data_IF_668090263463
#
_entry.id   IF_668090263463
#
_cell.length_a   1.000
_cell.length_b   1.000
_cell.length_c   1.000
_cell.angle_alpha   90.00
_cell.angle_beta   90.00
_cell.angle_gamma   90.00
#
_symmetry.space_group_name_H-M   'P 1'
#
loop_
_entity.id
_entity.type
_entity.pdbx_description
1 polymer ?
#
# COMPACT_ATOMS: atom_id res chain seq x y z
N UNK A 1 -11.60 -26.97 -3.22
CA UNK A 1 -11.50 -25.93 -4.61
C UNK A 1 -10.24 -24.97 -3.73
N UNK A 2 -9.34 -24.65 -4.93
CA UNK A 2 -8.62 -23.58 -4.81
C UNK A 2 -9.17 -22.06 -5.13
N UNK A 3 -10.04 -20.99 -4.02
CA UNK A 3 -10.27 -19.79 -4.31
C UNK A 3 -8.49 -18.80 -4.54
N UNK A 4 -8.79 -18.81 -5.90
CA UNK A 4 -8.25 -17.46 -6.17
C UNK A 4 -8.68 -16.29 -5.84
N UNK A 5 -8.22 -15.28 -5.41
CA UNK A 5 -8.56 -13.83 -4.72
C UNK A 5 -8.27 -13.00 -6.22
N UNK A 6 -9.30 -12.43 -6.69
CA UNK A 6 -8.87 -11.64 -8.08
C UNK A 6 -9.49 -10.14 -7.30
N UNK A 7 -8.12 -9.13 -7.91
CA UNK A 7 -8.51 -7.92 -7.23
C UNK A 7 -8.29 -6.88 -8.65
N UNK A 8 -9.01 -6.06 -9.07
CA UNK A 8 -8.82 -5.30 -9.76
C UNK A 8 -8.52 -4.21 -9.46
N UNK A 9 -7.23 -3.23 -10.32
CA UNK A 9 -6.90 -1.94 -9.36
C UNK A 9 -6.71 -1.34 -10.92
N UNK A 10 -7.55 -0.05 -11.48
CA UNK A 10 -7.27 0.75 -11.88
C UNK A 10 -6.75 2.21 -11.15
N UNK A 11 -5.59 2.36 -11.92
CA UNK A 11 -4.18 3.24 -11.59
C UNK A 11 -4.98 4.53 -12.40
N UNK A 12 -6.22 5.35 -12.09
CA UNK A 12 -6.33 6.81 -11.95
C UNK A 12 -5.60 7.57 -11.19
N UNK A 13 -3.66 7.75 -11.39
CA UNK A 13 -3.40 8.46 -10.32
C UNK A 13 -2.39 9.18 -11.08
N UNK A 14 -2.63 11.15 -10.36
CA UNK A 14 -1.51 11.78 -11.17
C UNK A 14 -0.52 11.32 -9.69
N UNK A 15 1.09 11.31 -9.97
CA UNK A 15 1.80 11.90 -9.17
C UNK A 15 2.32 13.39 -9.26
N UNK A 16 1.87 14.25 -8.31
CA UNK A 16 2.40 15.78 -8.39
C UNK A 16 3.55 15.71 -7.47
N UNK A 17 4.15 16.00 -8.47
CA UNK A 17 6.47 16.12 -7.88
C UNK A 17 6.17 17.90 -7.68
N UNK A 18 5.95 18.63 -6.52
CA UNK A 18 6.28 19.82 -6.32
C UNK A 18 7.83 19.99 -5.53
N UNK A 19 8.66 20.53 -6.37
CA UNK A 19 9.86 21.24 -5.80
C UNK A 19 9.63 22.05 -5.03
N UNK A 20 10.30 22.16 -4.14
CA UNK A 20 10.87 23.27 -3.38
C UNK A 20 12.05 23.09 -2.90
N UNK A 21 13.18 23.72 -3.10
CA UNK A 21 14.43 23.50 -2.11
C UNK A 21 14.16 24.49 -0.81
N UNK A 22 15.13 23.87 0.69
CA UNK A 22 15.69 24.53 1.07
C UNK A 22 16.67 23.16 1.89
N UNK A 23 17.85 23.89 2.27
CA UNK A 23 18.91 22.96 3.01
C UNK A 23 19.04 23.05 4.24
N UNK A 24 19.11 21.93 4.96
CA UNK A 24 19.72 21.66 6.69
C UNK A 24 20.13 20.39 6.30
N UNK A 25 21.26 20.52 6.52
CA UNK A 25 22.50 18.75 6.66
C UNK A 25 22.40 19.03 8.21
N UNK A 26 22.79 17.13 8.37
CA UNK A 26 23.61 16.60 9.64
C UNK A 26 23.16 15.95 10.57
N UNK A 27 23.40 15.01 10.74
CA UNK A 27 23.23 13.92 11.80
C UNK A 27 21.80 13.05 11.73
N UNK A 28 21.95 11.81 11.08
CA UNK A 28 21.05 10.81 10.39
C UNK A 28 21.72 9.47 9.93
N UNK A 29 22.79 9.91 9.41
CA UNK A 29 22.80 8.30 8.39
C UNK A 29 23.35 6.95 8.70
N UNK A 30 24.09 6.91 10.32
CA UNK A 30 24.00 5.44 10.57
C UNK A 30 23.03 4.40 10.68
N UNK A 31 22.11 4.94 11.56
CA UNK A 31 20.42 4.18 12.03
C UNK A 31 20.12 3.76 10.26
N UNK A 32 20.29 4.55 9.81
CA UNK A 32 19.50 4.29 7.84
C UNK A 32 20.20 3.83 7.22
N UNK A 33 21.28 3.38 7.16
CA UNK A 33 21.78 2.71 6.20
C UNK A 33 22.09 0.65 6.75
N UNK A 34 21.20 0.88 8.15
CA UNK A 34 22.04 -0.32 7.83
C UNK A 34 19.96 -1.32 7.94
N UNK A 35 18.85 -0.38 8.05
CA UNK A 35 17.65 -0.83 7.33
C UNK A 35 17.24 -0.85 5.85
N UNK A 36 18.30 0.02 5.25
CA UNK A 36 18.23 0.00 3.68
C UNK A 36 18.54 -1.60 3.13
N UNK A 37 19.83 -1.90 3.59
CA UNK A 37 20.32 -3.47 3.52
C UNK A 37 19.16 -4.20 4.04
N UNK A 38 18.58 -4.44 4.61
CA UNK A 38 17.14 -5.73 5.27
C UNK A 38 15.79 -5.33 3.61
N UNK A 39 16.06 -4.25 3.01
CA UNK A 39 14.57 -3.68 2.25
C UNK A 39 15.44 -4.59 1.13
N UNK A 40 16.66 -4.36 0.76
CA UNK A 40 17.29 -4.81 -0.88
C UNK A 40 16.77 -6.48 -0.91
N UNK A 41 17.22 -7.22 -0.11
CA UNK A 41 17.20 -8.59 -0.04
C UNK A 41 15.56 -9.07 -0.89
N UNK A 42 14.88 -8.49 -0.52
CA UNK A 42 13.39 -9.48 -0.96
C UNK A 42 12.59 -8.31 -1.82
N UNK A 43 13.02 -7.22 -2.70
CA UNK A 43 13.01 -6.72 -3.88
C UNK A 43 13.41 -6.69 -4.85
N UNK A 44 12.94 -7.15 -5.76
CA UNK A 44 12.82 -7.72 -7.13
C UNK A 44 12.48 -6.32 -8.50
N UNK A 45 13.66 -6.29 -9.62
CA UNK A 45 13.20 -5.64 -10.60
C UNK A 45 11.72 -6.02 -11.53
N UNK A 46 11.25 -5.03 -11.63
CA UNK A 46 10.01 -4.99 -12.76
C UNK A 46 9.97 -4.30 -13.43
N UNK A 47 9.21 -4.26 -14.61
CA UNK A 47 8.57 -3.00 -15.35
C UNK A 47 7.25 -3.46 -15.54
N UNK A 48 6.41 -2.83 -14.82
CA UNK A 48 4.64 -3.44 -14.74
C UNK A 48 4.04 -1.70 -15.07
N UNK A 49 3.06 -1.28 -16.18
CA UNK A 49 2.97 0.09 -16.40
C UNK A 49 1.15 0.07 -15.97
N UNK A 50 0.81 1.11 -15.38
CA UNK A 50 -0.45 0.96 -15.38
C UNK A 50 -1.05 2.69 -14.80
N UNK A 51 -1.91 2.84 -16.12
CA UNK A 51 -2.12 4.77 -15.72
C UNK A 51 -1.12 5.27 -16.08
N UNK A 52 -0.84 6.11 -15.35
CA UNK A 52 0.63 7.57 -15.56
C UNK A 52 1.85 6.45 -14.33
N UNK A 53 1.60 5.57 -13.76
CA UNK A 53 2.65 4.83 -13.54
C UNK A 53 3.50 3.89 -14.03
N UNK A 54 4.33 3.66 -13.89
CA UNK A 54 5.32 2.30 -14.27
C UNK A 54 6.04 1.40 -12.44
N UNK A 55 5.54 0.79 -12.07
CA UNK A 55 6.21 0.00 -11.27
C UNK A 55 7.44 -0.59 -11.78
N UNK A 56 8.53 -0.18 -10.66
CA UNK A 56 10.25 -0.71 -11.26
C UNK A 56 10.65 -2.24 -9.88
N UNK A 57 9.52 -2.28 -9.46
CA UNK A 57 10.28 -3.21 -8.36
C UNK A 57 9.00 -3.89 -7.97
N UNK A 58 9.26 -4.96 -7.05
CA UNK A 58 8.17 -5.89 -6.93
C UNK A 58 9.04 -6.56 -5.28
N UNK A 59 7.96 -6.95 -4.62
CA UNK A 59 8.27 -8.25 -3.61
C UNK A 59 7.03 -9.40 -3.50
N UNK A 60 7.75 -10.04 -3.15
CA UNK A 60 7.20 -11.75 -2.77
C UNK A 60 6.36 -12.13 -4.00
N UNK A 61 7.35 -12.09 -5.59
CA UNK A 61 6.88 -12.30 -6.73
C UNK A 61 5.65 -11.48 -7.52
N UNK A 62 5.36 -10.52 -6.98
CA UNK A 62 4.26 -9.50 -7.31
C UNK A 62 3.95 -9.43 -8.88
N UNK A 63 5.01 -9.92 -9.86
CA UNK A 63 5.48 -9.21 -11.13
C UNK A 63 4.86 -10.65 -11.78
N UNK A 64 4.67 -11.70 -11.32
CA UNK A 64 4.30 -12.75 -11.69
C UNK A 64 2.70 -13.41 -11.32
N UNK A 65 2.66 -11.89 -10.15
CA UNK A 65 0.68 -12.25 -10.12
C UNK A 65 -0.12 -11.57 -10.77
N UNK A 66 0.53 -10.50 -11.49
CA UNK A 66 -0.03 -9.03 -11.95
C UNK A 66 -0.66 -9.35 -13.63
N UNK A 67 -1.37 -8.79 -14.07
CA UNK A 67 -2.25 -8.96 -15.37
C UNK A 67 -2.53 -7.48 -16.16
N UNK A 68 -2.01 -6.78 -16.98
CA UNK A 68 -2.63 -6.00 -17.62
C UNK A 68 -3.87 -6.29 -18.47
N UNK A 69 -4.85 -5.72 -17.84
CA UNK A 69 -5.76 -5.52 -18.72
C UNK A 69 -6.07 -4.53 -20.00
N UNK A 70 -7.20 -4.95 -20.81
CA UNK A 70 -7.05 -3.99 -22.49
C UNK A 70 -7.42 -2.70 -21.90
N UNK A 71 -8.53 -2.14 -20.82
CA UNK A 71 -8.69 -1.17 -19.72
C UNK A 71 -7.37 -0.13 -19.70
N UNK A 72 -6.72 -0.75 -19.09
CA UNK A 72 -5.54 -0.68 -18.24
C UNK A 72 -5.17 -0.91 -17.06
N UNK A 73 -6.58 -1.56 -16.51
CA UNK A 73 -6.15 -1.80 -14.79
C UNK A 73 -5.33 -3.15 -14.55
N UNK A 74 -4.62 -3.47 -13.67
CA UNK A 74 -4.25 -4.42 -13.11
C UNK A 74 -5.09 -5.09 -12.55
N UNK A 75 -5.05 -6.37 -13.08
CA UNK A 75 -5.84 -7.94 -12.50
C UNK A 75 -4.96 -7.99 -11.23
N UNK A 76 -4.85 -8.23 -9.93
CA UNK A 76 -4.07 -9.34 -9.33
C UNK A 76 -4.28 -11.20 -9.34
N UNK A 77 -3.95 -11.97 -9.40
CA UNK A 77 -4.51 -13.34 -8.91
C UNK A 77 -3.16 -13.88 -8.14
N UNK A 78 -3.76 -13.19 -6.50
CA UNK A 78 -2.44 -13.99 -5.61
C UNK A 78 -3.47 -15.17 -4.55
N UNK A 79 -2.67 -16.01 -4.29
CA UNK A 79 -3.06 -17.24 -3.47
C UNK A 79 -3.56 -16.55 -2.41
N UNK A 80 -4.66 -17.36 -1.29
CA UNK A 80 -4.91 -17.21 -0.30
C UNK A 80 -3.91 -17.61 0.89
N UNK A 81 -4.54 -17.01 1.97
CA UNK A 81 -3.62 -16.48 2.91
C UNK A 81 -2.62 -15.94 3.08
N UNK A 82 -2.37 -15.03 2.15
CA UNK A 82 -1.24 -14.32 2.19
C UNK A 82 -1.70 -13.01 2.65
N UNK A 83 -0.40 -11.90 3.58
CA UNK A 83 -1.08 -10.73 4.13
C UNK A 83 0.51 -10.26 4.71
N UNK A 84 0.26 -8.77 5.57
CA UNK A 84 1.55 -8.08 5.73
C UNK A 84 0.19 -7.93 6.90
N UNK A 85 1.52 -8.48 8.37
CA UNK A 85 0.77 -8.13 9.46
C UNK A 85 1.56 -8.17 10.58
N UNK A 86 1.76 -7.82 11.76
CA UNK A 86 2.90 -8.07 12.58
C UNK A 86 2.22 -7.90 14.05
N UNK A 87 1.38 -8.68 14.90
CA UNK A 87 1.10 -8.83 16.21
C UNK A 87 1.63 -8.04 17.42
N UNK A 88 0.84 -7.21 17.75
CA UNK A 88 1.09 -6.59 19.20
C UNK A 88 1.31 -7.60 19.84
N UNK A 89 1.23 -8.79 20.36
CA UNK A 89 1.42 -9.85 21.00
C UNK A 89 2.52 -10.56 20.36
N UNK A 90 3.31 -10.30 19.86
CA UNK A 90 4.17 -11.01 19.36
C UNK A 90 4.18 -12.90 18.44
N UNK A 91 2.76 -13.07 18.51
CA UNK A 91 2.48 -14.46 18.46
C UNK A 91 2.12 -14.42 16.64
N UNK A 92 2.02 -13.82 15.97
CA UNK A 92 2.17 -13.74 14.62
C UNK A 92 2.57 -12.63 13.61
N UNK A 93 3.51 -13.49 12.78
CA UNK A 93 4.28 -12.07 11.72
C UNK A 93 3.88 -12.56 10.48
N UNK A 94 3.45 -12.36 9.72
CA UNK A 94 2.87 -12.58 7.75
C UNK A 94 3.49 -11.05 7.40
N UNK A 95 4.75 -11.51 6.43
CA UNK A 95 5.00 -10.48 5.28
C UNK A 95 4.95 -10.75 3.78
N UNK A 96 4.07 -11.54 3.42
CA UNK A 96 3.88 -12.64 2.16
C UNK A 96 3.22 -12.15 1.00
N UNK A 97 2.55 -10.80 1.34
CA UNK A 97 1.71 -10.39 0.57
C UNK A 97 2.15 -9.79 -0.65
N UNK A 98 2.00 -10.02 -1.98
CA UNK A 98 2.94 -9.68 -3.11
C UNK A 98 2.65 -7.87 -3.56
N UNK A 99 3.22 -7.38 -3.65
CA UNK A 99 3.28 -5.92 -3.85
C UNK A 99 4.08 -5.06 -5.32
N UNK A 100 3.73 -4.86 -5.72
CA UNK A 100 4.25 -3.85 -6.96
C UNK A 100 4.51 -2.38 -6.00
N UNK A 101 5.85 -2.01 -6.38
CA UNK A 101 6.65 -0.82 -5.56
C UNK A 101 7.17 -0.42 -6.62
N UNK A 102 6.84 1.42 -6.23
CA UNK A 102 7.62 2.53 -7.35
C UNK A 102 8.32 3.17 -6.29
N UNK A 103 9.69 2.87 -6.45
CA UNK A 103 10.71 4.31 -5.32
C UNK A 103 10.33 5.17 -5.74
N UNK A 104 10.00 5.93 -4.27
CA UNK A 104 10.10 7.57 -4.31
C UNK A 104 11.04 8.16 -3.15
N UNK A 105 11.09 9.31 -3.40
CA UNK A 105 11.81 10.42 -2.17
C UNK A 105 11.21 10.74 -1.29
N UNK A 106 11.18 10.21 0.06
CA UNK A 106 10.08 11.18 1.33
C UNK A 106 10.71 12.47 1.49
N UNK A 107 11.53 13.12 1.01
CA UNK A 107 11.67 14.14 0.84
C UNK A 107 10.90 15.71 0.56
N UNK A 108 10.20 14.97 -0.77
CA UNK A 108 9.84 15.70 -1.83
C UNK A 108 8.09 15.28 -1.13
N UNK A 109 6.94 16.05 -1.72
CA UNK A 109 5.39 15.84 -1.65
C UNK A 109 5.09 14.59 -2.38
N UNK A 110 4.47 14.13 -2.16
CA UNK A 110 4.05 12.98 -2.97
C UNK A 110 2.23 12.47 -2.46
N UNK A 111 1.64 12.35 -3.67
CA UNK A 111 -0.04 11.56 -3.59
C UNK A 111 0.28 10.26 -4.37
N UNK A 112 -0.37 8.87 -3.89
CA UNK A 112 -0.69 8.06 -4.58
C UNK A 112 -2.00 7.47 -4.94
N UNK A 113 -2.74 7.31 -5.79
CA UNK A 113 -4.50 7.29 -5.87
C UNK A 113 -4.73 5.83 -6.93
N UNK A 114 -5.10 5.02 -6.30
CA UNK A 114 -5.85 3.66 -7.36
C UNK A 114 -7.84 3.79 -6.92
N UNK A 115 -8.06 3.58 -7.56
CA UNK A 115 -9.20 2.90 -7.57
C UNK A 115 -9.03 1.10 -7.33
N UNK A 116 -9.56 0.75 -6.71
CA UNK A 116 -9.50 -1.10 -6.02
C UNK A 116 -11.12 -1.67 -6.03
N UNK A 117 -10.77 -2.83 -6.81
CA UNK A 117 -11.97 -3.41 -6.62
C UNK A 117 -11.89 -4.95 -5.98
N UNK A 118 -11.62 -5.26 -4.91
CA UNK A 118 -11.46 -6.32 -4.75
C UNK A 118 -12.83 -7.48 -4.72
N UNK A 119 -12.52 -8.69 -5.18
CA UNK A 119 -13.45 -9.93 -5.24
C UNK A 119 -13.84 -10.16 -3.89
N UNK A 120 -15.29 -9.28 -3.31
CA UNK A 120 -15.71 -10.73 -2.54
C UNK A 120 -16.17 -11.42 -1.98
N UNK A 121 -16.07 -12.75 -1.67
CA UNK A 121 -16.74 -13.69 -1.81
C UNK A 121 -17.78 -13.99 -0.33
N UNK A 122 -18.77 -14.56 0.22
CA UNK A 122 -19.50 -15.33 0.77
C UNK A 122 -18.34 -15.79 2.06
N UNK A 123 -17.02 -16.59 1.44
CA UNK A 123 -16.28 -17.40 2.14
C UNK A 123 -14.82 -16.55 3.17
N UNK A 124 -15.31 -15.26 1.94
CA UNK A 124 -14.12 -14.44 2.12
C UNK A 124 -13.46 -13.97 3.56
N UNK A 125 -12.49 -13.84 4.11
CA UNK A 125 -12.00 -13.35 5.34
C UNK A 125 -10.73 -12.60 4.90
N UNK A 126 -10.84 -11.23 5.21
CA UNK A 126 -9.95 -10.30 4.98
C UNK A 126 -9.31 -10.47 3.50
N UNK A 127 -10.52 -10.29 2.95
CA UNK A 127 -10.20 -10.08 1.42
C UNK A 127 -9.88 -8.65 1.19
N UNK A 128 -9.12 -8.65 0.60
CA UNK A 128 -8.56 -6.90 0.60
C UNK A 128 -7.69 -6.10 -0.94
N UNK A 129 -7.86 -5.28 -1.38
CA UNK A 129 -7.12 -4.62 -2.43
C UNK A 129 -6.67 -3.49 -1.47
N UNK A 130 -4.94 -3.13 -1.30
CA UNK A 130 -4.27 -2.14 -0.47
C UNK A 130 -3.68 -1.25 -1.38
N UNK A 131 -3.32 -0.02 -1.08
CA UNK A 131 -2.02 0.85 -1.42
C UNK A 131 -0.84 0.68 -0.03
N UNK A 132 -0.05 0.68 -0.35
CA UNK A 132 0.92 0.78 0.88
C UNK A 132 1.79 2.11 0.44
N UNK A 133 2.66 2.25 1.82
CA UNK A 133 3.96 3.00 2.13
C UNK A 133 4.88 1.71 2.55
N UNK A 134 5.75 1.41 1.91
CA UNK A 134 6.61 0.71 2.28
C UNK A 134 8.50 0.99 2.49
N UNK A 135 8.85 0.63 3.50
CA UNK A 135 9.79 0.70 4.00
C UNK A 135 10.84 -0.11 3.99
N UNK A 136 10.13 -1.13 4.92
CA UNK A 136 10.61 -2.38 5.38
C UNK A 136 9.74 -3.69 5.84
N UNK A 137 10.12 -4.77 6.05
CA UNK A 137 8.91 -5.96 6.55
C UNK A 137 8.50 -5.29 8.30
N UNK A 138 9.59 -4.34 8.98
CA UNK A 138 8.87 -4.04 10.24
C UNK A 138 8.49 -1.95 10.01
N UNK A 139 8.37 -1.68 9.08
CA UNK A 139 8.27 -0.52 8.59
C UNK A 139 7.12 0.11 7.37
N UNK A 140 6.22 0.07 7.83
CA UNK A 140 5.52 -0.12 6.41
C UNK A 140 3.60 0.50 6.57
N UNK A 141 3.04 0.95 6.18
CA UNK A 141 1.68 0.83 6.27
C UNK A 141 1.01 0.57 4.96
N UNK A 142 -0.43 0.63 5.06
CA UNK A 142 -1.59 -0.41 4.02
C UNK A 142 -2.14 0.42 4.19
N UNK A 143 -3.23 0.61 3.25
CA UNK A 143 -4.69 1.85 3.45
C UNK A 143 -5.33 -0.07 2.24
N UNK A 144 -6.26 -0.19 2.84
CA UNK A 144 -7.45 -1.48 2.70
C UNK A 144 -8.79 -1.13 2.00
N UNK A 145 -8.86 -1.54 1.39
CA UNK A 145 -10.34 -1.53 0.83
C UNK A 145 -11.37 -3.72 1.33
N UNK A 146 -11.42 -3.91 2.51
CA UNK A 146 -11.40 -5.17 2.72
C UNK A 146 -12.88 -5.81 3.53
N UNK A 147 -12.43 -7.14 3.05
CA UNK A 147 -13.98 -7.81 3.85
C UNK A 147 -13.51 -8.52 5.15
N UNK A 148 -14.26 -7.71 6.38
CA UNK A 148 -14.31 -8.25 7.86
C UNK A 148 -14.22 -9.71 8.11
N UNK A 149 -14.40 -10.00 9.22
CA UNK A 149 -15.08 -11.13 9.55
C UNK A 149 -16.40 -11.64 9.72
N UNK A 150 -17.11 -10.29 9.62
CA UNK A 150 -18.42 -10.51 9.71
C UNK A 150 -19.13 -10.41 8.07
N UNK A 151 -18.39 -10.04 7.37
CA UNK A 151 -18.61 -10.07 6.00
C UNK A 151 -18.90 -8.53 5.64
N UNK A 152 -18.56 -7.50 6.36
CA UNK A 152 -18.77 -5.92 6.09
C UNK A 152 -17.23 -5.88 5.05
N UNK A 153 -17.82 -5.00 4.12
CA UNK A 153 -16.77 -3.96 4.01
C UNK A 153 -16.54 -2.92 3.98
N UNK A 154 -15.09 -3.05 4.43
CA UNK A 154 -14.29 -1.63 5.41
C UNK A 154 -13.17 -0.79 4.84
N UNK A 155 -12.78 0.56 5.27
CA UNK A 155 -12.07 0.98 4.61
C UNK A 155 -11.51 0.58 6.01
N UNK A 156 -9.72 -0.06 5.88
CA UNK A 156 -9.12 -0.42 6.89
C UNK A 156 -7.79 -0.03 6.92
N UNK A 157 -6.77 0.37 7.70
CA UNK A 157 -5.06 0.59 8.02
C UNK A 157 -4.97 0.12 8.60
N UNK A 158 -3.66 -0.23 8.55
CA UNK A 158 -2.70 -1.06 9.30
C UNK A 158 -1.27 -0.41 9.07
N UNK A 159 -1.05 0.55 10.27
CA UNK A 159 0.88 1.12 10.20
C UNK A 159 1.14 0.20 11.01
N UNK A 160 2.81 -0.63 10.95
CA UNK A 160 3.19 -1.13 11.68
C UNK A 160 4.61 0.12 11.29
N UNK A 161 5.18 -0.34 12.54
CA UNK A 161 6.34 -0.12 13.07
C UNK A 161 7.12 -0.95 14.02
N UNK A 162 7.45 -1.75 13.70
CA UNK A 162 8.02 -3.06 14.27
C UNK A 162 6.51 -3.90 14.60
N UNK A 163 5.68 -3.65 15.40
CA UNK A 163 4.00 -3.96 15.45
C UNK A 163 3.17 -3.07 15.31
N UNK A 164 2.14 -4.16 14.32
CA UNK A 164 0.70 -3.41 13.86
C UNK A 164 -0.19 -2.69 15.20
N UNK A 165 -0.65 -1.40 14.21
CA UNK A 165 -1.35 -0.91 14.67
C UNK A 165 -2.82 -0.57 13.91
N UNK A 166 -3.62 -1.81 13.75
CA UNK A 166 -5.09 -1.82 12.69
C UNK A 166 -6.15 -0.76 13.51
N UNK A 167 -6.89 -0.26 12.08
CA UNK A 167 -7.88 0.62 12.45
C UNK A 167 -8.90 0.23 11.44
N UNK A 168 -9.84 -0.42 11.96
CA UNK A 168 -11.52 -0.72 11.23
C UNK A 168 -12.39 0.58 11.12
N UNK A 169 -12.15 1.27 10.04
CA UNK A 169 -12.95 2.69 9.68
C UNK A 169 -14.37 2.01 8.98
N UNK A 170 -15.04 2.94 8.09
CA UNK A 170 -16.00 2.92 7.48
C UNK A 170 -16.32 1.60 7.17
N UNK A 171 -17.70 1.44 7.15
CA UNK A 171 -18.21 0.28 6.51
C UNK A 171 -18.94 0.80 5.01
N UNK A 172 -18.84 0.20 3.66
CA UNK A 172 -19.69 0.75 2.88
C UNK A 172 -20.12 -0.40 1.71
N UNK A 173 -20.66 0.08 1.63
CA UNK A 173 -21.96 -0.81 0.56
C UNK A 173 -21.85 -0.50 -1.39
N UNK A 174 -20.56 -0.84 -1.20
CA UNK A 174 -19.83 -0.49 -2.87
C UNK A 174 -18.91 -1.60 -2.91
N UNK A 175 -18.69 -2.10 -4.23
CA UNK A 175 -17.80 -2.99 -4.81
C UNK A 175 -16.53 -2.48 -5.10
N UNK A 176 -16.33 -1.33 -5.01
CA UNK A 176 -15.29 -0.54 -5.29
C UNK A 176 -15.11 1.07 -4.72
N UNK A 177 -13.77 1.14 -4.43
CA UNK A 177 -13.16 2.38 -3.89
C UNK A 177 -12.27 3.32 -4.32
N UNK A 178 -11.89 4.81 -4.56
CA UNK A 178 -11.05 4.95 -4.24
C UNK A 178 -10.03 5.60 -3.21
N UNK A 179 -8.97 4.97 -3.15
CA UNK A 179 -7.49 4.82 -1.79
C UNK A 179 -6.80 6.07 -2.28
N UNK A 180 -6.42 6.67 -1.12
CA UNK A 180 -5.46 7.88 -1.55
C UNK A 180 -4.46 8.08 -0.38
N UNK A 181 -2.83 7.87 -0.70
CA UNK A 181 -1.84 7.78 0.45
C UNK A 181 -1.46 9.45 -0.22
N UNK A 182 -1.15 10.27 0.57
CA UNK A 182 -0.40 11.37 0.46
C UNK A 182 0.76 11.92 1.78
N UNK A 183 1.67 12.75 1.22
CA UNK A 183 2.33 13.29 2.33
C UNK A 183 2.98 14.41 1.92
N UNK A 184 2.72 15.51 3.12
CA UNK A 184 3.67 16.54 2.87
C UNK A 184 5.06 16.58 3.31
N UNK A 185 5.33 15.70 3.35
CA UNK A 185 6.94 15.45 3.95
C UNK A 185 7.12 15.00 5.82
N UNK A 186 6.05 16.32 6.24
CA UNK A 186 6.34 15.99 7.60
C UNK A 186 5.23 14.64 7.82
N UNK A 187 4.07 14.81 7.64
CA UNK A 187 2.61 14.06 7.57
C UNK A 187 2.41 13.02 6.75
N UNK A 188 1.72 11.35 6.77
CA UNK A 188 1.52 10.91 5.88
C UNK A 188 -0.13 10.81 6.04
N UNK A 189 -1.15 10.96 5.29
CA UNK A 189 -2.79 10.97 5.23
C UNK A 189 -2.74 9.90 4.39
N UNK A 190 -4.15 9.34 4.74
CA UNK A 190 -4.84 8.16 4.40
C UNK A 190 -6.15 8.61 3.97
N UNK A 191 -6.89 8.49 2.86
CA UNK A 191 -8.11 8.69 2.54
C UNK A 191 -8.92 7.58 1.49
N UNK A 192 -10.10 7.82 1.66
CA UNK A 192 -11.09 7.14 0.56
C UNK A 192 -12.03 8.19 0.33
N UNK A 193 -12.32 7.60 -1.02
CA UNK A 193 -13.49 8.49 -1.64
C UNK A 193 -14.65 7.33 -2.40
N UNK A 194 -15.71 7.35 -2.77
CA UNK A 194 -16.75 6.43 -3.43
C UNK A 194 -17.09 7.23 -4.87
N UNK A 195 -16.29 8.54 -4.82
CA UNK A 195 -17.08 9.24 -6.41
C UNK A 195 -15.48 10.28 -6.93
N UNK A 196 -14.04 9.73 -6.14
CA UNK A 196 -13.05 10.95 -6.55
C UNK A 196 -13.19 12.64 -6.21
N UNK A 197 -14.35 12.92 -6.16
CA UNK A 197 -14.25 14.08 -5.56
C UNK A 197 -14.54 14.67 -4.36
N UNK A 198 -15.05 13.95 -3.00
CA UNK A 198 -15.00 14.10 -1.50
C UNK A 198 -14.72 13.13 -1.56
N UNK A 199 -13.42 13.51 -0.09
CA UNK A 199 -12.46 12.23 0.35
C UNK A 199 -12.81 12.49 1.75
N UNK A 200 -12.58 11.41 2.49
CA UNK A 200 -12.76 11.37 3.63
C UNK A 200 -11.55 10.38 4.36
N UNK A 201 -10.78 11.46 5.47
CA UNK A 201 -9.88 11.01 6.01
C UNK A 201 -10.09 9.68 6.37
N UNK A 202 -9.02 8.95 6.95
CA UNK A 202 -8.88 7.48 7.43
C UNK A 202 -7.73 7.51 8.71
N UNK A 203 -6.52 8.18 8.47
CA UNK A 203 -5.72 8.02 9.12
C UNK A 203 -5.04 9.30 8.82
N UNK A 204 -4.48 9.70 9.35
CA UNK A 204 -2.93 10.92 10.03
C UNK A 204 -1.80 10.63 10.77
N UNK A 205 -0.74 10.66 10.48
CA UNK A 205 0.32 10.73 11.40
C UNK A 205 1.67 11.66 10.86
N UNK A 206 2.45 11.46 12.00
CA UNK A 206 3.38 12.12 11.51
C UNK A 206 4.77 11.21 10.35
N UNK A 207 4.95 11.60 9.41
CA UNK A 207 5.97 10.80 8.72
C UNK A 207 7.41 10.15 9.38
N UNK A 208 7.78 9.13 9.99
CA UNK A 208 8.78 8.61 9.96
C UNK A 208 9.73 7.49 9.97
N UNK A 209 9.20 8.12 8.22
CA UNK A 209 10.06 6.87 7.67
C UNK A 209 11.13 7.60 6.68
N UNK A 210 12.40 6.69 6.35
CA UNK A 210 13.23 7.15 5.92
C UNK A 210 13.59 8.09 4.59
N UNK A 211 14.05 8.67 3.89
CA UNK A 211 14.48 9.66 3.11
C UNK A 211 14.40 8.65 1.62
N UNK A 212 14.44 7.43 1.22
CA UNK A 212 13.68 7.07 0.62
C UNK A 212 12.93 5.71 0.37
N UNK A 213 12.00 5.32 0.07
CA UNK A 213 10.63 4.40 0.16
C UNK A 213 9.97 3.68 -0.79
N UNK A 214 9.62 3.04 -0.73
CA UNK A 214 8.28 3.08 -1.94
C UNK A 214 6.91 2.61 -1.83
N UNK A 215 6.20 3.31 -2.59
CA UNK A 215 4.84 3.49 -2.96
C UNK A 215 4.28 1.86 -3.90
N UNK A 216 3.14 1.62 -3.54
CA UNK A 216 2.32 0.25 -4.12
C UNK A 216 0.98 0.11 -3.92
#
# INVERSE_FOLDING_TARGET
MKSNTICQVILAGSIILASCQSNNSAKQDESQQTMNETVMNKVTDCKISAGNITFTNAINGAENCVKLLDDGALEFHCAEGLDFFSDPNGKLSNTTLPILLVPVENTKPFTLIAKVTPEFTAEGLYNAADLFVYSCDSLWQKLAFEQDEYGNHRIVTVRTQGTSDDNNHDKLNVSSVYLKISSDTKTIASYYSIDKKRWNMVRLYKNCYPKNIYLG
#
